data_IF_163182279613
#
_entry.id   IF_163182279613
#
_cell.length_a   1.000
_cell.length_b   1.000
_cell.length_c   1.000
_cell.angle_alpha   90.00
_cell.angle_beta   90.00
_cell.angle_gamma   90.00
#
_symmetry.space_group_name_H-M   'P 1'
#
loop_
_entity.id
_entity.type
_entity.pdbx_description
1 polymer ?
#
# COMPACT_ATOMS: atom_id res chain seq x y z
N UNK A 1 -22.07 32.52 43.80
CA UNK A 1 -21.57 32.42 42.88
C UNK A 1 -20.97 31.16 41.76
N UNK A 2 -21.57 31.14 40.87
CA UNK A 2 -21.79 30.37 39.76
C UNK A 2 -20.07 30.09 39.22
N UNK A 3 -19.34 29.14 39.61
CA UNK A 3 -18.41 28.30 38.69
C UNK A 3 -19.10 28.24 37.43
N UNK A 4 -18.45 29.26 36.57
CA UNK A 4 -18.35 28.76 35.31
C UNK A 4 -17.46 27.03 34.78
N UNK A 5 -18.17 26.01 34.32
CA UNK A 5 -17.83 24.76 34.22
C UNK A 5 -17.52 25.30 32.55
N UNK A 6 -15.93 25.77 32.32
CA UNK A 6 -15.56 25.82 31.31
C UNK A 6 -15.13 24.55 30.76
N UNK A 7 -16.35 24.00 29.90
CA UNK A 7 -16.62 22.96 29.26
C UNK A 7 -15.05 22.94 28.13
N UNK A 8 -14.33 22.59 28.97
CA UNK A 8 -13.15 21.86 28.11
C UNK A 8 -13.77 20.85 27.18
N UNK A 9 -14.79 20.60 26.31
CA UNK A 9 -14.81 20.01 25.18
C UNK A 9 -14.07 19.95 23.99
N UNK A 10 -13.06 18.87 24.67
CA UNK A 10 -12.11 19.10 23.38
C UNK A 10 -12.81 18.68 22.43
N UNK A 11 -12.39 19.84 21.44
CA UNK A 11 -13.12 19.60 20.09
C UNK A 11 -12.46 18.45 19.59
N UNK A 12 -13.39 17.41 19.63
CA UNK A 12 -12.27 15.89 18.83
C UNK A 12 -12.51 16.56 17.36
N UNK A 13 -10.92 16.57 17.10
CA UNK A 13 -11.10 17.43 15.67
C UNK A 13 -11.90 15.76 15.34
N UNK A 14 -12.98 16.18 14.34
CA UNK A 14 -13.53 15.68 13.67
C UNK A 14 -11.86 14.85 12.40
N UNK A 15 -12.09 13.51 12.60
CA UNK A 15 -11.17 13.02 11.89
C UNK A 15 -11.87 12.84 10.42
N UNK A 16 -11.41 13.71 9.62
CA UNK A 16 -11.90 13.67 8.02
C UNK A 16 -11.87 12.01 7.54
N UNK A 17 -13.00 11.84 7.16
CA UNK A 17 -12.81 10.64 6.44
C UNK A 17 -12.58 10.82 5.18
N UNK A 18 -11.41 9.55 4.45
CA UNK A 18 -10.93 9.95 3.25
C UNK A 18 -11.39 8.61 2.44
N UNK A 19 -12.71 9.10 1.06
CA UNK A 19 -12.92 8.34 0.55
C UNK A 19 -11.93 7.32 -0.61
N UNK A 20 -11.73 6.34 -1.29
CA UNK A 20 -11.62 5.89 -1.88
C UNK A 20 -12.51 5.04 -2.97
N UNK A 21 -12.08 4.25 -3.48
CA UNK A 21 -12.95 3.77 -4.82
C UNK A 21 -12.71 2.21 -4.53
N UNK A 22 -12.97 1.49 -4.98
CA UNK A 22 -12.60 -0.23 -5.07
C UNK A 22 -11.12 -0.78 -5.67
N UNK A 23 -10.76 0.56 -6.46
CA UNK A 23 -9.50 1.01 -7.22
C UNK A 23 -8.71 2.10 -7.20
N UNK A 24 -7.55 2.05 -7.10
CA UNK A 24 -7.02 3.82 -7.28
C UNK A 24 -5.67 3.80 -7.66
N UNK A 25 -5.40 4.97 -7.83
CA UNK A 25 -3.81 5.27 -8.85
C UNK A 25 -3.09 5.02 -7.04
N UNK A 26 -1.83 4.53 -7.20
CA UNK A 26 -0.76 4.46 -6.25
C UNK A 26 0.61 4.88 -6.71
N UNK A 27 1.11 5.98 -5.97
CA UNK A 27 2.10 6.65 -6.63
C UNK A 27 3.69 5.79 -5.50
N UNK A 28 5.30 6.00 -5.99
CA UNK A 28 5.97 5.44 -4.96
C UNK A 28 6.80 7.05 -5.13
N UNK A 29 6.70 7.59 -4.32
CA UNK A 29 7.44 8.68 -4.01
C UNK A 29 9.10 8.58 -3.62
N UNK A 30 9.90 7.22 -3.66
CA UNK A 30 10.64 7.21 -3.56
C UNK A 30 11.54 6.49 -4.69
N UNK A 31 10.98 6.31 -5.87
CA UNK A 31 10.75 6.40 -7.30
C UNK A 31 10.14 6.69 -8.10
N UNK A 32 11.05 8.16 -8.01
CA UNK A 32 9.88 9.29 -8.84
C UNK A 32 8.74 8.99 -9.28
N UNK A 33 7.76 8.86 -8.29
CA UNK A 33 6.52 8.67 -8.26
C UNK A 33 5.96 7.80 -9.62
N UNK A 34 6.91 6.81 -9.16
CA UNK A 34 6.60 5.56 -10.41
C UNK A 34 4.64 5.59 -9.96
N UNK A 35 3.96 4.95 -11.02
CA UNK A 35 2.74 4.98 -10.93
C UNK A 35 1.95 3.85 -11.22
N UNK A 36 1.11 3.57 -10.17
CA UNK A 36 0.95 1.68 -10.71
C UNK A 36 -0.95 1.94 -10.19
N UNK A 37 -1.37 0.79 -10.79
CA UNK A 37 -3.39 0.54 -10.35
C UNK A 37 -3.18 -0.18 -9.62
N UNK A 38 -3.93 -0.17 -8.29
CA UNK A 38 -3.94 -1.14 -6.88
C UNK A 38 -5.36 -1.02 -6.99
N UNK A 39 -5.97 -2.46 -6.49
CA UNK A 39 -6.98 -2.82 -6.19
C UNK A 39 -7.35 -2.89 -4.70
N UNK A 40 -8.10 -2.28 -3.95
CA UNK A 40 -8.24 -1.70 -2.58
C UNK A 40 -9.13 -2.94 -2.24
N UNK A 41 -8.61 -3.96 -1.41
CA UNK A 41 -8.68 -5.58 -0.91
C UNK A 41 -9.46 -5.53 0.71
N UNK A 42 -10.27 -5.15 0.65
CA UNK A 42 -10.35 -5.64 2.24
C UNK A 42 -10.80 -6.35 3.34
N UNK A 43 -10.72 -7.94 1.95
CA UNK A 43 -10.65 -9.25 2.68
C UNK A 43 -9.33 -9.29 2.57
N UNK A 44 -8.39 -8.88 2.60
CA UNK A 44 -7.03 -9.39 2.39
C UNK A 44 -6.66 -8.53 4.05
N UNK A 45 -5.43 -9.32 4.56
CA UNK A 45 -4.55 -8.71 5.86
C UNK A 45 -3.50 -7.56 5.56
N UNK A 46 -3.01 -8.38 4.37
CA UNK A 46 -1.85 -7.52 4.05
C UNK A 46 -1.96 -7.26 2.70
N UNK A 47 -0.99 -6.35 2.26
CA UNK A 47 -0.94 -5.49 0.73
C UNK A 47 0.08 -6.25 0.15
N UNK A 48 0.12 -6.18 -1.13
CA UNK A 48 1.10 -7.22 -2.25
C UNK A 48 0.98 -6.50 -3.35
N UNK A 49 1.70 -6.65 -4.02
CA UNK A 49 2.78 -6.53 -5.56
C UNK A 49 3.36 -7.06 -6.34
N UNK A 50 2.69 -7.45 -7.46
CA UNK A 50 3.46 -8.32 -8.48
C UNK A 50 4.64 -7.94 -8.87
N UNK A 51 6.10 -8.85 -8.70
CA UNK A 51 6.93 -8.59 -8.43
C UNK A 51 7.56 -9.88 -9.36
N UNK A 52 8.76 -9.33 -10.15
CA UNK A 52 9.06 -10.56 -10.92
C UNK A 52 10.54 -10.46 -11.01
N UNK A 53 11.48 -11.44 -11.61
CA UNK A 53 13.12 -11.39 -10.89
C UNK A 53 13.11 -11.04 -9.34
N UNK A 54 13.10 -12.17 -8.73
CA UNK A 54 13.03 -11.24 -7.03
C UNK A 54 14.50 -12.30 -6.64
N UNK A 55 15.16 -11.69 -6.12
CA UNK A 55 16.56 -12.09 -5.91
C UNK A 55 16.66 -11.28 -4.40
N UNK A 56 17.50 -12.57 -3.42
CA UNK A 56 17.35 -12.37 -1.76
C UNK A 56 18.93 -12.09 -2.17
N UNK A 57 19.91 -11.52 -1.55
CA UNK A 57 20.90 -11.16 -1.26
C UNK A 57 21.17 -10.59 0.35
N UNK A 58 22.75 -10.72 0.38
CA UNK A 58 22.80 -10.17 1.67
C UNK A 58 24.23 -8.85 1.22
N UNK A 59 24.07 -7.71 1.97
CA UNK A 59 24.99 -6.71 1.89
C UNK A 59 25.12 -6.38 3.41
N UNK A 60 26.66 -5.88 3.58
CA UNK A 60 26.73 -5.46 5.17
C UNK A 60 26.09 -6.39 6.03
N UNK A 61 25.73 -7.34 6.21
CA UNK A 61 24.85 -7.87 7.62
C UNK A 61 23.34 -8.04 7.16
N UNK A 62 23.17 -7.32 5.83
CA UNK A 62 21.82 -7.27 6.23
C UNK A 62 21.00 -8.18 4.51
N UNK A 63 19.78 -8.66 5.18
CA UNK A 63 19.20 -9.26 3.88
C UNK A 63 18.76 -8.36 3.09
N UNK A 64 18.77 -8.07 1.20
CA UNK A 64 18.38 -7.32 0.57
C UNK A 64 17.33 -7.99 -0.08
N UNK A 65 16.82 -7.53 -1.03
CA UNK A 65 15.84 -7.83 -2.17
C UNK A 65 15.58 -6.83 -2.80
N UNK A 66 16.19 -7.67 -4.45
CA UNK A 66 16.27 -6.98 -6.00
C UNK A 66 14.60 -7.67 -7.14
N UNK A 67 13.90 -7.03 -7.23
CA UNK A 67 12.15 -7.19 -7.66
C UNK A 67 12.39 -6.20 -8.58
N UNK A 68 11.92 -6.95 -9.78
CA UNK A 68 10.87 -5.44 -11.05
C UNK A 68 9.46 -5.49 -10.59
N UNK A 69 9.19 -4.40 -10.85
CA UNK A 69 7.63 -3.84 -10.94
C UNK A 69 7.56 -3.68 -12.19
N UNK A 70 5.82 -3.64 -12.71
CA UNK A 70 5.18 -3.33 -13.93
C UNK A 70 4.28 -2.44 -13.90
N UNK A 71 3.55 -1.85 -14.56
CA UNK A 71 2.58 -0.73 -15.04
C UNK A 71 2.10 -0.98 -16.01
N UNK A 72 1.66 -1.89 -17.11
CA UNK A 72 1.71 -1.64 -18.53
C UNK A 72 2.46 -2.02 -19.34
N UNK A 73 3.18 -1.11 -19.91
CA UNK A 73 4.91 -0.89 -20.23
C UNK A 73 6.02 -0.46 -19.95
N UNK A 74 5.69 0.13 -19.08
CA UNK A 74 6.14 0.56 -18.23
C UNK A 74 6.65 -0.42 -16.96
N UNK A 75 8.37 -0.33 -16.47
CA UNK A 75 8.82 -1.18 -15.38
C UNK A 75 9.72 -0.61 -14.46
N UNK A 76 9.69 -0.55 -13.08
CA UNK A 76 11.15 -0.23 -12.54
C UNK A 76 11.17 -1.45 -11.41
N UNK A 77 12.92 -1.01 -11.89
CA UNK A 77 13.92 -2.05 -10.62
C UNK A 77 14.20 -1.29 -9.31
N UNK A 78 13.86 -2.38 -8.29
CA UNK A 78 13.44 -2.07 -7.11
C UNK A 78 15.01 -2.75 -6.00
N UNK A 79 15.96 -2.10 -5.44
CA UNK A 79 16.66 -3.01 -4.62
C UNK A 79 16.31 -2.68 -3.21
N UNK A 80 16.20 -3.24 -2.00
CA UNK A 80 15.33 -2.65 -0.71
C UNK A 80 15.89 -3.53 0.40
N UNK A 81 15.76 -3.51 1.69
CA UNK A 81 15.60 -4.20 2.79
C UNK A 81 14.91 -5.45 2.49
N UNK A 82 15.22 -6.46 3.04
CA UNK A 82 14.00 -7.31 3.31
C UNK A 82 13.53 -7.31 4.37
N UNK A 83 12.43 -7.27 4.75
CA UNK A 83 11.93 -6.86 6.33
C UNK A 83 11.38 -8.10 7.12
N UNK A 84 10.50 -8.84 6.55
CA UNK A 84 10.64 -10.23 6.73
C UNK A 84 9.60 -11.24 5.33
N UNK A 85 9.70 -12.54 6.19
CA UNK A 85 8.92 -13.48 5.18
C UNK A 85 7.47 -13.79 5.91
N UNK A 86 6.51 -13.37 5.04
CA UNK A 86 4.94 -13.82 5.38
C UNK A 86 4.32 -14.79 4.90
N UNK A 87 3.70 -15.71 5.86
CA UNK A 87 3.03 -16.52 4.99
C UNK A 87 1.26 -16.16 5.07
N UNK A 88 1.23 -16.59 3.58
CA UNK A 88 0.01 -16.12 3.05
C UNK A 88 -0.80 -17.32 2.50
N UNK A 89 -1.85 -17.29 2.96
CA UNK A 89 -3.05 -18.42 3.07
C UNK A 89 -3.99 -17.93 1.63
N UNK A 90 -3.65 -18.58 0.69
CA UNK A 90 -4.66 -18.39 -0.48
C UNK A 90 -6.46 -18.88 -0.49
N UNK A 91 -7.05 -18.38 -1.40
CA UNK A 91 -8.56 -18.95 -0.81
C UNK A 91 -8.75 -20.19 -1.23
N UNK A 92 -7.75 -20.85 -1.88
CA UNK A 92 -7.86 -22.61 -2.45
C UNK A 92 -7.06 -23.14 -1.13
N UNK A 93 -6.49 -22.56 -0.24
CA UNK A 93 -6.26 -23.50 1.34
C UNK A 93 -4.50 -23.54 1.09
N UNK A 94 -3.82 -23.18 0.00
CA UNK A 94 -2.59 -22.95 0.12
C UNK A 94 -1.94 -22.14 0.52
N UNK A 95 -0.66 -22.30 1.40
CA UNK A 95 0.53 -21.93 2.02
C UNK A 95 1.52 -21.19 1.29
N UNK A 96 1.57 -19.94 0.93
CA UNK A 96 2.65 -19.79 0.43
C UNK A 96 3.77 -18.68 1.31
N UNK A 97 4.90 -18.75 1.24
CA UNK A 97 5.68 -17.90 2.21
C UNK A 97 6.78 -16.83 1.00
N UNK A 98 6.10 -15.42 1.08
CA UNK A 98 6.12 -14.13 0.34
C UNK A 98 6.93 -13.52 1.17
N UNK A 99 8.13 -12.58 0.65
CA UNK A 99 9.10 -11.59 1.08
C UNK A 99 8.26 -10.37 1.18
N UNK A 100 8.95 -9.64 2.07
CA UNK A 100 8.16 -8.19 2.37
C UNK A 100 9.17 -7.40 2.70
N UNK A 101 8.51 -5.98 2.35
CA UNK A 101 9.47 -4.91 2.45
C UNK A 101 8.73 -4.20 2.62
N UNK A 102 8.89 -2.85 2.70
CA UNK A 102 8.59 -1.64 3.69
C UNK A 102 9.03 -0.31 2.15
N UNK A 103 7.76 0.15 1.45
CA UNK A 103 7.44 0.74 0.62
C UNK A 103 6.64 2.26 1.14
N UNK A 104 6.82 3.79 0.77
CA UNK A 104 6.30 4.68 0.60
C UNK A 104 5.44 4.73 -0.27
N UNK A 105 4.05 4.60 0.08
CA UNK A 105 3.20 5.00 -0.88
C UNK A 105 2.42 6.38 -1.24
N UNK A 106 1.86 7.01 -1.96
CA UNK A 106 1.08 7.70 -1.99
C UNK A 106 0.14 7.55 -2.89
N UNK A 107 -1.08 7.42 -2.19
CA UNK A 107 -2.77 7.95 -2.75
C UNK A 107 -3.52 9.02 -2.60
N UNK A 108 -3.48 9.76 -3.33
CA UNK A 108 -3.70 11.16 -3.33
C UNK A 108 -3.10 11.69 -2.83
N UNK A 109 -3.41 12.84 -1.67
CA UNK A 109 -2.72 13.59 -1.36
C UNK A 109 -1.40 13.12 0.10
N UNK A 110 -2.15 11.87 0.44
CA UNK A 110 -1.49 11.25 1.71
C UNK A 110 -0.22 10.66 1.12
N UNK A 111 0.71 10.63 1.99
CA UNK A 111 1.87 9.60 2.08
C UNK A 111 2.55 9.03 2.96
N UNK A 112 2.10 7.57 2.98
CA UNK A 112 2.94 6.36 4.37
C UNK A 112 3.75 5.49 3.83
N UNK A 113 4.31 5.14 4.64
CA UNK A 113 4.90 3.90 4.78
C UNK A 113 4.24 2.71 5.08
N UNK A 114 4.52 1.58 3.81
CA UNK A 114 3.55 0.62 4.54
C UNK A 114 4.39 -0.98 4.27
N UNK A 115 4.67 -1.67 4.85
CA UNK A 115 4.67 -2.93 4.43
C UNK A 115 4.06 -4.15 3.55
N UNK A 116 4.42 -4.59 2.64
CA UNK A 116 3.87 -4.89 1.23
C UNK A 116 4.78 -6.52 0.95
N UNK A 117 3.74 -7.11 0.51
CA UNK A 117 4.24 -9.00 0.18
C UNK A 117 4.29 -8.80 -1.57
N UNK A 118 5.99 -9.52 -1.88
CA UNK A 118 6.13 -9.50 -3.11
C UNK A 118 5.55 -10.53 -2.79
N UNK A 119 4.74 -11.25 -4.75
CA UNK A 119 3.57 -12.08 -4.90
C UNK A 119 4.06 -12.12 -6.95
N UNK A 120 4.69 -13.26 -7.17
CA UNK A 120 4.71 -13.64 -8.69
C UNK A 120 3.21 -14.24 -8.61
N UNK A 121 2.15 -12.85 -9.76
CA UNK A 121 0.94 -13.46 -10.06
C UNK A 121 0.90 -13.31 -11.67
N UNK A 122 0.61 -13.67 -12.51
CA UNK A 122 0.72 -13.95 -13.38
C UNK A 122 -0.85 -13.43 -14.28
N UNK A 123 -0.29 -12.35 -15.23
CA UNK A 123 -1.81 -11.77 -15.92
C UNK A 123 -2.67 -10.94 -14.68
N UNK A 124 -1.84 -9.75 -13.98
CA UNK A 124 -2.71 -8.79 -13.36
C UNK A 124 -3.30 -7.72 -13.98
N UNK A 125 -4.51 -6.85 -14.24
CA UNK A 125 -4.80 -5.94 -13.95
C UNK A 125 -4.69 -4.72 -13.15
N UNK A 126 -4.54 -5.21 -12.22
CA UNK A 126 -4.00 -4.55 -10.92
C UNK A 126 -2.87 -5.12 -10.29
N UNK A 127 -1.36 -4.37 -10.75
CA UNK A 127 -0.03 -5.33 -10.18
C UNK A 127 -0.45 -4.91 -8.62
N UNK A 128 -0.88 -3.93 -7.86
CA UNK A 128 -1.12 -3.92 -6.66
C UNK A 128 -2.35 -4.20 -5.74
N UNK A 129 -2.19 -4.47 -4.99
CA UNK A 129 -3.16 -4.97 -3.59
C UNK A 129 -2.54 -4.49 -2.27
N UNK A 130 -4.07 -3.67 -2.19
CA UNK A 130 -3.94 -2.53 -0.68
C UNK A 130 -4.65 -3.67 0.06
N UNK A 131 -4.42 -4.34 1.29
CA UNK A 131 -5.52 -4.83 2.16
C UNK A 131 -5.19 -3.89 3.49
N UNK A 132 -5.92 -4.38 4.46
CA UNK A 132 -6.08 -3.69 5.79
C UNK A 132 -5.00 -3.05 6.46
N UNK A 133 -3.95 -3.75 6.18
CA UNK A 133 -2.46 -3.21 6.95
C UNK A 133 -1.83 -1.97 6.67
N UNK A 134 -2.51 -1.70 5.24
CA UNK A 134 -2.14 -0.57 4.56
C UNK A 134 -3.05 0.64 4.69
N UNK A 135 -4.41 0.44 4.81
CA UNK A 135 -5.62 1.20 5.17
C UNK A 135 -5.77 1.55 7.26
N UNK A 136 -5.99 2.70 7.23
CA UNK A 136 -6.37 3.36 8.98
C UNK A 136 -7.50 3.63 8.61
N UNK A 137 -8.02 4.02 9.71
CA UNK A 137 -9.54 4.61 10.45
C UNK A 137 -9.93 5.73 9.85
N UNK A 138 -9.14 6.47 8.90
CA UNK A 138 -9.83 7.20 7.77
C UNK A 138 -10.53 6.72 6.61
N UNK A 139 -10.08 5.72 6.31
CA UNK A 139 -10.44 5.19 4.53
C UNK A 139 -11.95 4.71 4.68
N UNK A 140 -12.37 5.37 4.03
CA UNK A 140 -13.43 4.72 3.78
C UNK A 140 -14.04 4.22 2.45
N UNK A 141 -14.20 3.02 2.39
CA UNK A 141 -13.96 2.33 0.49
C UNK A 141 -15.35 2.12 -0.21
N UNK A 142 -15.62 3.02 -0.97
CA UNK A 142 -16.75 3.08 -2.18
C UNK A 142 -17.16 1.95 -3.33
N UNK A 143 -17.85 1.12 -2.87
CA UNK A 143 -17.56 -0.09 -3.73
C UNK A 143 -17.88 -0.18 -5.43
N UNK A 144 -18.45 0.84 -5.33
CA UNK A 144 -18.87 1.27 -6.80
C UNK A 144 -18.19 2.60 -7.68
N UNK A 145 -17.15 3.09 -6.72
CA UNK A 145 -16.61 4.34 -7.46
C UNK A 145 -14.87 3.57 -7.56
N UNK A 146 -14.06 4.45 -8.40
CA UNK A 146 -12.98 4.00 -9.35
C UNK A 146 -12.64 5.17 -9.23
N UNK A 147 -10.46 5.12 -8.61
CA UNK A 147 -10.12 6.31 -9.11
C UNK A 147 -10.58 7.84 -8.34
N UNK A 148 -10.92 7.62 -6.99
CA UNK A 148 -11.50 9.01 -6.10
C UNK A 148 -10.30 10.27 -5.36
N UNK A 149 -9.36 9.32 -5.49
CA UNK A 149 -8.19 9.94 -5.18
C UNK A 149 -7.39 10.97 -6.10
N UNK A 150 -7.84 10.90 -7.31
CA UNK A 150 -7.20 11.16 -8.55
C UNK A 150 -5.82 10.52 -8.94
N UNK A 151 -5.59 10.93 -10.47
CA UNK A 151 -4.75 10.11 -11.44
C UNK A 151 -3.22 11.29 -11.22
N UNK A 152 -3.16 11.88 -10.58
CA UNK A 152 -2.00 12.98 -10.37
C UNK A 152 -1.70 12.89 -9.14
N UNK A 153 -0.31 12.49 -9.03
CA UNK A 153 0.66 13.08 -7.63
C UNK A 153 0.72 14.28 -7.13
N UNK A 154 0.10 14.63 -5.87
CA UNK A 154 0.02 16.20 -5.84
C UNK A 154 2.08 16.02 -5.10
N UNK A 155 2.60 16.31 -5.41
CA UNK A 155 4.01 16.65 -4.90
C UNK A 155 3.82 17.85 -3.63
N UNK A 156 4.30 17.68 -2.56
CA UNK A 156 4.23 18.21 -1.36
C UNK A 156 5.46 18.81 -1.58
#
# INVERSE_FOLDING_TARGET
MAKGLTNNRKKNAKTSLTPLGWREWVFLPSYNYFKLKAKIDTGARTSAIHATNIQIYRKNGSEMVKFQIYQSQSFLDIDTELISYKKIKSSFGQTEIRPSVHMKIQIGAEIWLTEITLAQRAKLTYPMLIGRNSLNKKHIIHSHKSYLAGSSSIKI
#
